data_IF_925482741902
#
_entry.id   IF_925482741902
#
_cell.length_a   1.000
_cell.length_b   1.000
_cell.length_c   1.000
_cell.angle_alpha   90.00
_cell.angle_beta   90.00
_cell.angle_gamma   90.00
#
_symmetry.space_group_name_H-M   'P 1'
#
loop_
_entity.id
_entity.type
_entity.pdbx_description
1 polymer ?
#
# COMPACT_ATOMS: atom_id res chain seq x y z
N UNK A 1 -14.82 -1.26 -4.38
CA UNK A 1 -15.79 -0.61 -3.48
C UNK A 1 -15.01 -1.93 -1.59
N UNK A 2 -14.59 -1.01 -0.85
CA UNK A 2 -13.91 -2.01 0.02
C UNK A 2 -15.11 -2.06 1.07
N UNK A 3 -15.19 -3.84 1.54
CA UNK A 3 -15.90 -3.73 2.47
C UNK A 3 -15.67 -3.52 3.79
N UNK A 4 -16.48 -4.08 4.69
CA UNK A 4 -15.85 -4.38 6.12
C UNK A 4 -14.34 -4.92 6.64
N UNK A 5 -14.42 -6.05 6.03
CA UNK A 5 -13.04 -6.90 6.39
C UNK A 5 -12.16 -6.03 5.55
N UNK A 6 -12.14 -5.38 4.42
CA UNK A 6 -10.82 -4.34 4.03
C UNK A 6 -10.28 -3.05 5.31
N UNK A 7 -11.85 -2.62 6.04
CA UNK A 7 -11.23 -1.43 7.12
C UNK A 7 -10.90 -2.27 8.14
N UNK A 8 -10.77 -2.91 8.61
CA UNK A 8 -10.57 -3.66 10.12
C UNK A 8 -9.01 -3.39 10.01
N UNK A 9 -8.17 -3.86 9.81
CA UNK A 9 -6.62 -3.60 9.66
C UNK A 9 -6.64 -1.64 9.86
N UNK A 10 -7.25 -0.91 8.85
CA UNK A 10 -7.41 0.60 8.90
C UNK A 10 -7.66 1.41 10.49
N UNK A 11 -8.97 0.08 11.18
CA UNK A 11 -9.54 0.74 12.14
C UNK A 11 -8.74 0.59 13.22
N UNK A 12 -7.77 -0.76 13.24
CA UNK A 12 -6.80 -0.74 14.12
C UNK A 12 -5.43 -0.42 14.22
N UNK A 13 -5.48 0.57 13.04
CA UNK A 13 -4.19 0.90 12.85
C UNK A 13 -4.30 2.91 13.38
N UNK A 14 -5.89 3.22 13.09
CA UNK A 14 -6.11 4.39 13.77
C UNK A 14 -5.74 4.38 15.36
N UNK A 15 -6.12 3.44 15.65
CA UNK A 15 -6.42 2.92 17.08
C UNK A 15 -4.87 3.13 17.30
N UNK A 16 -3.89 2.71 17.15
CA UNK A 16 -2.67 2.68 17.04
C UNK A 16 -1.88 3.66 17.32
N UNK A 17 -2.04 5.08 16.34
CA UNK A 17 -1.63 6.08 15.93
C UNK A 17 -2.08 7.03 16.80
N UNK A 18 -3.60 6.90 17.45
CA UNK A 18 -3.76 7.67 18.83
C UNK A 18 -3.59 7.25 20.13
N UNK A 19 -3.37 5.53 20.40
CA UNK A 19 -2.76 5.17 21.45
C UNK A 19 -1.06 5.81 21.56
N UNK A 20 -0.85 5.42 20.56
CA UNK A 20 0.57 5.90 20.80
C UNK A 20 1.70 6.97 20.30
N UNK A 21 0.40 7.64 19.40
CA UNK A 21 1.23 9.04 18.88
C UNK A 21 2.28 8.97 18.10
N UNK A 22 2.37 8.20 17.25
CA UNK A 22 2.95 7.92 16.46
C UNK A 22 2.88 8.14 14.42
N UNK A 23 3.53 8.67 13.44
CA UNK A 23 3.06 8.45 11.92
C UNK A 23 2.92 7.60 11.76
N UNK A 24 1.94 7.44 10.87
CA UNK A 24 1.49 6.14 10.06
C UNK A 24 1.29 6.31 8.71
N UNK A 25 1.92 5.25 7.94
CA UNK A 25 2.55 5.42 6.55
C UNK A 25 1.81 3.92 5.91
N UNK A 26 0.81 4.64 5.07
CA UNK A 26 -0.14 3.75 4.36
C UNK A 26 0.36 3.69 2.68
N UNK A 27 0.71 2.24 2.51
CA UNK A 27 1.60 1.91 0.86
C UNK A 27 -0.29 1.70 0.51
N UNK A 28 -0.17 1.93 -0.90
CA UNK A 28 -1.39 1.38 -1.62
C UNK A 28 -0.56 1.47 -3.16
N UNK A 29 -0.80 0.07 -3.67
CA UNK A 29 0.10 -0.91 -4.29
C UNK A 29 -0.66 -1.20 -5.55
N UNK A 30 -0.81 -0.02 -6.65
CA UNK A 30 -1.43 0.19 -7.43
C UNK A 30 -1.00 -0.89 -8.53
N UNK A 31 0.30 -0.60 -8.34
CA UNK A 31 1.14 -1.19 -9.05
C UNK A 31 1.04 -3.08 -9.15
N UNK A 32 0.86 -3.51 -7.81
CA UNK A 32 0.46 -4.37 -7.57
C UNK A 32 -0.53 -5.45 -8.56
N UNK A 33 -1.65 -4.45 -8.30
CA UNK A 33 -2.56 -4.76 -9.02
C UNK A 33 -3.06 -4.74 -10.75
N UNK A 34 -1.90 -4.16 -10.82
CA UNK A 34 -1.88 -4.33 -12.62
C UNK A 34 -1.32 -4.87 -12.84
N UNK A 35 -0.32 -6.01 -12.47
CA UNK A 35 0.75 -7.34 -12.70
C UNK A 35 -0.35 -7.67 -12.14
N UNK A 36 -0.98 -8.21 -10.86
CA UNK A 36 -2.10 -9.29 -11.23
C UNK A 36 -3.42 -9.25 -11.49
N UNK A 37 -3.68 -8.45 -11.84
CA UNK A 37 -4.83 -8.74 -12.38
C UNK A 37 -5.26 -8.79 -14.36
N UNK A 38 -5.88 -9.30 -14.71
CA UNK A 38 -6.01 -9.64 -16.03
C UNK A 38 -7.09 -7.98 -16.66
N UNK A 39 -6.43 -7.72 -17.50
CA UNK A 39 -7.02 -6.47 -18.47
C UNK A 39 -7.07 -4.92 -17.16
N UNK A 40 -7.12 -4.28 -17.84
CA UNK A 40 -6.97 -2.36 -17.44
C UNK A 40 -5.29 -1.85 -17.83
N UNK A 41 -5.08 -0.57 -17.75
CA UNK A 41 -4.15 0.25 -18.11
C UNK A 41 -4.26 0.60 -16.17
N UNK A 42 -3.02 1.07 -16.22
CA UNK A 42 -2.28 1.38 -15.16
C UNK A 42 -3.06 2.93 -14.42
N UNK A 43 -3.19 3.06 -15.50
CA UNK A 43 -3.97 4.53 -15.15
C UNK A 43 -5.94 4.21 -14.36
N UNK A 44 -6.00 3.18 -15.35
CA UNK A 44 -7.45 2.66 -14.52
C UNK A 44 -7.42 2.24 -12.54
N UNK A 45 -6.08 1.32 -12.33
CA UNK A 45 -5.91 1.11 -11.39
C UNK A 45 -5.39 2.11 -10.07
N UNK A 46 -4.56 3.00 -10.99
CA UNK A 46 -4.81 4.76 -10.22
C UNK A 46 -5.85 5.13 -9.78
N UNK A 47 -6.65 5.27 -10.79
CA UNK A 47 -7.98 5.89 -9.89
C UNK A 47 -8.76 4.66 -9.23
N UNK A 48 -8.45 3.68 -9.38
CA UNK A 48 -9.41 2.84 -8.35
C UNK A 48 -8.48 2.86 -7.11
N UNK A 49 -7.28 3.13 -7.06
CA UNK A 49 -6.54 3.72 -5.69
C UNK A 49 -6.66 4.77 -4.90
N UNK A 50 -7.19 6.09 -5.90
CA UNK A 50 -7.85 6.70 -5.38
C UNK A 50 -8.63 6.96 -4.68
N UNK A 51 -10.08 6.07 -4.80
CA UNK A 51 -11.24 6.29 -4.80
C UNK A 51 -10.89 4.96 -3.26
N UNK A 52 -10.29 4.01 -3.31
CA UNK A 52 -9.81 3.69 -1.93
C UNK A 52 -8.91 4.17 -0.49
N UNK A 53 -7.86 5.07 -1.62
CA UNK A 53 -7.63 6.14 -0.61
C UNK A 53 -8.31 7.24 0.50
N UNK A 54 -9.33 7.58 -0.44
CA UNK A 54 -10.88 8.49 0.39
C UNK A 54 -11.23 7.40 1.49
N UNK A 55 -11.80 6.53 0.97
CA UNK A 55 -12.45 5.35 1.96
C UNK A 55 -11.71 5.10 2.97
N UNK A 56 -10.57 4.97 2.86
CA UNK A 56 -9.15 5.10 4.24
C UNK A 56 -9.31 6.06 5.22
N UNK A 57 -9.16 7.16 3.92
CA UNK A 57 -8.72 8.38 5.27
C UNK A 57 -10.38 8.88 5.84
N UNK A 58 -11.56 8.22 5.18
CA UNK A 58 -12.49 8.78 5.82
C UNK A 58 -12.85 8.08 7.07
N UNK A 59 -11.97 6.95 7.57
CA UNK A 59 -11.83 6.53 9.36
C UNK A 59 -11.54 7.50 10.02
N UNK A 60 -10.88 8.60 9.53
CA UNK A 60 -10.48 9.63 11.08
C UNK A 60 -9.01 9.05 11.18
N UNK A 61 -8.40 8.91 10.55
CA UNK A 61 -6.65 9.44 10.82
C UNK A 61 -6.55 10.83 11.31
N UNK A 62 -5.23 11.37 12.00
CA UNK A 62 -4.98 12.28 12.12
C UNK A 62 -3.87 12.52 10.76
N UNK A 63 -4.31 13.73 10.21
CA UNK A 63 -3.79 14.05 8.48
C UNK A 63 -2.24 14.85 8.78
N UNK A 64 -1.98 15.50 9.90
CA UNK A 64 -0.48 15.50 10.12
C UNK A 64 0.58 14.36 10.77
N UNK A 65 0.01 13.30 10.79
CA UNK A 65 0.82 12.32 11.01
C UNK A 65 0.58 10.90 10.07
N UNK A 66 0.05 11.39 9.39
CA UNK A 66 -0.55 9.99 8.38
C UNK A 66 0.27 10.69 6.63
N UNK A 67 0.77 9.70 6.80
CA UNK A 67 1.20 9.88 5.07
C UNK A 67 1.25 8.25 4.28
N UNK A 68 0.23 8.93 2.96
CA UNK A 68 -0.53 7.72 2.13
C UNK A 68 0.68 7.98 1.11
N UNK A 69 1.75 6.65 0.30
CA UNK A 69 2.68 6.11 -0.52
C UNK A 69 2.05 5.27 -1.43
N UNK A 70 1.42 6.35 -2.67
CA UNK A 70 1.08 5.39 -3.80
C UNK A 70 2.28 5.06 -4.50
N UNK A 71 2.29 3.55 -4.94
CA UNK A 71 3.83 3.11 -4.94
C UNK A 71 3.61 3.33 -6.94
N UNK A 72 3.25 3.38 -7.78
CA UNK A 72 3.21 4.14 -9.29
C UNK A 72 3.69 5.56 -9.07
N UNK A 73 3.21 6.74 -8.05
CA UNK A 73 3.57 7.70 -8.11
C UNK A 73 4.90 8.17 -6.85
N UNK A 74 5.19 7.16 -6.21
CA UNK A 74 6.44 7.37 -5.04
C UNK A 74 7.67 6.48 -5.45
N UNK A 75 7.48 5.65 -6.12
CA UNK A 75 8.30 4.24 -6.43
C UNK A 75 10.14 5.18 -6.95
N UNK A 76 9.53 5.93 -7.18
CA UNK A 76 11.36 6.87 -7.39
C UNK A 76 11.75 6.89 -6.52
N UNK A 77 11.47 7.46 -5.53
CA UNK A 77 11.62 7.61 -3.88
C UNK A 77 12.44 6.49 -3.53
N UNK A 78 11.39 5.69 -3.70
CA UNK A 78 11.75 4.44 -2.50
C UNK A 78 12.78 3.49 -3.37
N UNK A 79 13.03 3.43 -5.02
CA UNK A 79 13.67 2.89 -5.26
C UNK A 79 15.32 2.20 -5.09
N UNK A 80 15.75 3.00 -4.65
CA UNK A 80 17.08 2.98 -4.04
C UNK A 80 17.00 1.81 -2.95
N UNK A 81 16.31 1.58 -2.16
CA UNK A 81 15.99 0.66 -0.83
C UNK A 81 15.32 -0.47 -1.80
N UNK A 82 14.19 -0.69 -2.85
CA UNK A 82 14.10 -1.53 -3.51
C UNK A 82 15.27 -2.48 -4.00
N UNK A 83 16.35 -1.49 -4.63
CA UNK A 83 17.24 -2.69 -5.23
C UNK A 83 17.96 -3.32 -4.20
N UNK A 84 18.76 -2.69 -3.02
CA UNK A 84 19.11 -2.99 -2.10
C UNK A 84 18.46 -4.27 -1.24
N UNK A 85 17.29 -4.06 -0.76
CA UNK A 85 16.34 -4.79 -0.64
C UNK A 85 16.29 -6.34 -1.94
N UNK A 86 16.39 -6.21 -2.94
CA UNK A 86 16.39 -6.93 -4.14
C UNK A 86 17.29 -7.91 -4.67
N UNK A 87 18.72 -7.00 -4.29
CA UNK A 87 19.79 -7.56 -3.79
C UNK A 87 20.05 -8.85 -2.76
N UNK A 88 19.40 -9.00 -2.13
CA UNK A 88 19.08 -10.07 -1.09
C UNK A 88 18.44 -11.24 -1.09
N UNK A 89 17.37 -11.41 -2.26
CA UNK A 89 16.33 -12.19 -1.91
C UNK A 89 16.84 -12.77 -3.77
N UNK A 90 16.91 -14.20 -3.35
CA UNK A 90 17.19 -15.24 -4.89
C UNK A 90 15.57 -15.54 -5.30
N UNK A 91 15.94 -16.41 -6.36
CA UNK A 91 14.36 -16.68 -7.11
C UNK A 91 14.27 -17.84 -6.36
N UNK A 92 15.32 -18.61 -5.82
CA UNK A 92 14.92 -19.80 -4.92
C UNK A 92 14.12 -19.78 -3.33
N UNK A 93 14.22 -18.27 -2.66
CA UNK A 93 13.57 -17.86 -1.70
C UNK A 93 12.17 -17.51 -2.30
N UNK A 94 12.11 -16.55 -3.44
CA UNK A 94 11.23 -15.61 -4.01
C UNK A 94 9.83 -16.93 -3.99
N UNK A 95 10.30 -18.39 -4.96
CA UNK A 95 9.55 -19.30 -5.09
C UNK A 95 8.88 -20.12 -3.77
N UNK A 96 10.01 -20.52 -3.09
CA UNK A 96 9.90 -21.10 -1.36
C UNK A 96 8.68 -19.89 -0.80
N UNK A 97 8.79 -18.73 -0.84
CA UNK A 97 7.22 -17.83 -0.22
C UNK A 97 6.75 -17.67 -1.18
N UNK A 98 6.52 -17.35 -2.41
CA UNK A 98 5.36 -16.70 -3.15
C UNK A 98 4.64 -17.89 -3.84
N UNK A 99 5.51 -19.09 -4.15
CA UNK A 99 4.55 -20.78 -4.94
C UNK A 99 4.43 -19.71 -6.15
N UNK A 100 5.47 -18.68 -6.99
CA UNK A 100 5.72 -18.29 -8.13
C UNK A 100 6.42 -19.74 -9.24
#
# INVERSE_FOLDING_TARGET
>A
ALHLGHMLPFIFCKYMQEAFHVPFIIQITDDEKYFHKEGGDLEEFTNLAYENIKDILAIGFDPENTFVCLDSVYMGQLYPNVCRFQRHINLTTLKAIFGL
#
